data_IF_685711972000
#
_entry.id   IF_685711972000
#
_cell.length_a   1.000
_cell.length_b   1.000
_cell.length_c   1.000
_cell.angle_alpha   90.00
_cell.angle_beta   90.00
_cell.angle_gamma   90.00
#
_symmetry.space_group_name_H-M   'P 1'
#
loop_
_entity.id
_entity.type
_entity.pdbx_description
1 polymer ?
#
# COMPACT_ATOMS: atom_id res chain seq x y z
N UNK A 1 -1.58 11.53 -4.19
CA UNK A 1 -2.58 12.73 -5.47
C UNK A 1 -3.35 13.41 -4.16
N UNK A 2 -3.30 13.70 -3.01
CA UNK A 2 -4.20 14.28 -2.30
C UNK A 2 -3.73 15.66 -1.60
N UNK A 3 -2.72 16.24 -2.25
CA UNK A 3 -2.11 17.54 -1.59
C UNK A 3 -3.00 19.06 -2.39
N UNK A 4 -3.44 18.86 -3.60
CA UNK A 4 -4.22 20.33 -4.45
C UNK A 4 -5.69 20.72 -3.31
N UNK A 5 -6.31 19.25 -2.96
CA UNK A 5 -7.81 19.68 -2.49
C UNK A 5 -7.74 20.10 -1.15
N UNK A 6 -6.53 19.94 -0.37
CA UNK A 6 -6.31 20.60 1.07
C UNK A 6 -6.16 21.88 0.84
N UNK A 7 -5.64 22.46 0.13
CA UNK A 7 -4.86 23.93 -0.23
C UNK A 7 -5.58 24.78 -0.64
N UNK A 8 -7.00 24.37 -1.03
CA UNK A 8 -7.88 25.35 -1.70
C UNK A 8 -8.98 25.65 -0.54
N UNK A 9 -8.99 24.81 0.29
CA UNK A 9 -9.94 24.80 1.02
C UNK A 9 -9.38 25.51 2.46
N UNK A 10 -8.57 25.89 3.02
CA UNK A 10 -7.94 26.65 3.83
C UNK A 10 -7.87 28.19 3.14
N UNK A 11 -7.48 28.56 2.29
CA UNK A 11 -7.87 29.51 1.61
C UNK A 11 -8.82 30.15 1.33
N UNK A 12 -10.36 29.33 1.24
CA UNK A 12 -11.27 29.93 1.76
C UNK A 12 -12.09 30.43 2.84
N UNK A 13 -11.79 29.74 3.59
CA UNK A 13 -11.80 29.86 5.11
C UNK A 13 -11.32 31.42 5.76
N UNK A 14 -9.83 31.60 5.35
CA UNK A 14 -8.87 32.49 5.52
C UNK A 14 -9.82 33.59 5.37
N UNK A 15 -9.78 33.98 3.53
CA UNK A 15 -10.43 35.23 3.19
C UNK A 15 -11.26 35.80 3.57
N UNK A 16 -12.39 35.42 4.34
CA UNK A 16 -13.35 35.71 5.32
C UNK A 16 -12.88 36.52 6.53
N UNK A 17 -11.73 35.75 7.30
CA UNK A 17 -11.12 36.11 8.52
C UNK A 17 -10.36 37.62 8.60
N UNK A 18 -9.74 37.64 7.23
CA UNK A 18 -8.65 38.70 6.42
C UNK A 18 -9.29 39.85 6.38
N UNK A 19 -10.90 39.99 5.55
CA UNK A 19 -11.50 40.69 5.48
C UNK A 19 -12.59 41.21 6.82
N UNK A 20 -12.57 40.22 7.66
CA UNK A 20 -13.37 40.74 8.89
C UNK A 20 -11.96 41.36 9.56
N UNK A 21 -10.82 41.24 9.47
CA UNK A 21 -9.77 42.00 10.30
C UNK A 21 -9.67 43.42 9.89
N UNK A 22 -10.07 43.35 8.15
CA UNK A 22 -9.87 44.98 7.25
C UNK A 22 -10.91 45.27 7.93
N UNK A 23 -12.21 44.92 8.08
CA UNK A 23 -13.76 45.65 8.49
C UNK A 23 -13.41 46.12 10.19
N UNK A 24 -12.99 45.61 10.98
CA UNK A 24 -13.02 45.35 12.38
C UNK A 24 -11.43 47.32 12.42
N UNK A 25 -10.87 47.49 11.65
CA UNK A 25 -9.45 48.26 11.80
C UNK A 25 -10.08 49.66 11.13
N UNK A 26 -11.06 49.46 9.96
CA UNK A 26 -12.01 50.44 9.76
C UNK A 26 -13.00 51.17 10.57
N UNK A 27 -13.51 49.99 10.96
CA UNK A 27 -14.32 50.75 12.29
C UNK A 27 -13.59 51.24 13.31
N UNK A 28 -12.36 50.63 13.84
CA UNK A 28 -11.61 51.58 15.22
C UNK A 28 -11.11 52.94 14.36
N UNK A 29 -10.83 52.53 13.18
CA UNK A 29 -10.46 53.98 12.90
C UNK A 29 -11.38 55.21 12.87
N UNK A 30 -12.80 54.45 12.27
CA UNK A 30 -13.80 55.79 12.38
C UNK A 30 -14.55 56.19 13.91
N UNK A 31 -14.19 55.00 14.83
CA UNK A 31 -13.87 55.83 16.54
C UNK A 31 -12.89 56.63 17.00
N UNK A 32 -11.60 56.87 16.60
CA UNK A 32 -10.56 57.40 16.57
C UNK A 32 -11.17 59.10 15.68
N UNK A 33 -11.20 58.41 14.31
CA UNK A 33 -11.89 59.98 13.80
C UNK A 33 -12.90 60.63 14.68
N UNK A 34 -13.95 60.22 14.78
CA UNK A 34 -15.33 60.53 16.00
C UNK A 34 -14.70 61.38 17.32
N UNK A 35 -13.73 60.51 17.76
CA UNK A 35 -12.78 60.92 19.09
C UNK A 35 -12.20 62.82 18.74
N UNK A 36 -11.70 62.74 17.41
CA UNK A 36 -11.03 63.62 16.90
C UNK A 36 -9.45 63.45 17.74
N UNK A 37 -9.46 62.01 17.63
CA UNK A 37 -7.62 61.50 18.19
C UNK A 37 -6.98 60.61 16.71
N UNK A 38 -6.76 61.72 15.69
CA UNK A 38 -6.30 61.37 14.70
C UNK A 38 -4.65 60.54 14.58
N UNK A 39 -3.89 60.37 15.99
CA UNK A 39 -2.71 59.90 16.17
C UNK A 39 -2.70 58.69 16.08
N UNK A 40 -4.21 58.38 17.02
CA UNK A 40 -4.59 57.01 17.38
C UNK A 40 -5.31 56.15 16.13
N UNK A 41 -5.65 56.28 14.63
CA UNK A 41 -5.58 55.93 13.79
C UNK A 41 -4.71 55.14 13.23
N UNK A 42 -3.41 55.10 13.33
CA UNK A 42 -2.12 54.80 12.75
C UNK A 42 -2.09 53.55 13.10
N UNK A 43 -2.33 53.01 14.37
CA UNK A 43 -1.95 51.24 13.98
C UNK A 43 -3.42 50.74 13.64
N UNK A 44 -4.42 50.87 13.28
CA UNK A 44 -5.21 50.43 12.40
C UNK A 44 -5.02 50.77 10.77
N UNK A 45 -4.35 51.91 10.63
CA UNK A 45 -4.36 51.78 9.07
C UNK A 45 -3.07 51.24 9.02
N UNK A 46 -1.84 50.92 9.66
CA UNK A 46 -1.10 49.90 9.54
C UNK A 46 -1.23 48.44 9.44
N UNK A 47 -2.36 48.23 10.10
CA UNK A 47 -3.09 46.80 10.21
C UNK A 47 -3.83 46.33 9.38
N UNK A 48 -4.73 47.27 8.34
CA UNK A 48 -5.57 47.41 7.23
C UNK A 48 -4.60 47.34 6.39
N UNK A 49 -3.27 47.84 5.89
CA UNK A 49 -1.89 47.50 5.43
C UNK A 49 -1.67 46.07 5.63
N UNK A 50 -1.40 45.29 6.39
CA UNK A 50 -1.01 44.01 6.68
C UNK A 50 -1.80 42.89 6.22
N UNK A 51 -3.28 43.08 6.55
CA UNK A 51 -4.67 42.89 6.26
C UNK A 51 -4.52 42.51 4.60
N UNK A 52 -4.70 43.82 4.00
CA UNK A 52 -4.59 43.90 2.40
C UNK A 52 -3.37 42.69 2.03
N UNK A 53 -2.05 43.04 2.41
CA UNK A 53 -0.95 42.28 2.29
C UNK A 53 -1.31 40.76 2.13
N UNK A 54 -1.25 40.38 3.73
CA UNK A 54 -1.69 38.95 3.60
C UNK A 54 -2.78 38.56 2.48
N UNK A 55 -4.01 39.25 2.34
CA UNK A 55 -5.03 38.69 1.23
C UNK A 55 -4.33 39.01 0.08
N UNK A 56 -3.58 39.39 -0.66
CA UNK A 56 -2.87 39.63 -1.83
C UNK A 56 -2.03 38.66 -1.80
N UNK A 57 -0.88 38.36 -1.39
CA UNK A 57 0.00 36.99 -1.04
C UNK A 57 -1.01 35.72 -0.64
N UNK A 58 -2.21 35.71 -0.26
CA UNK A 58 -2.79 34.61 0.37
C UNK A 58 -3.49 34.08 -1.24
N UNK A 59 -4.33 35.43 -2.40
CA UNK A 59 -4.58 35.17 -3.43
C UNK A 59 -3.30 34.80 -4.30
N UNK A 60 -2.53 35.17 -4.61
CA UNK A 60 -1.39 34.76 -5.39
C UNK A 60 -0.81 32.93 -5.36
N UNK A 61 -1.33 32.59 -3.80
CA UNK A 61 -0.62 31.24 -3.43
C UNK A 61 0.93 32.06 -2.85
N UNK A 62 1.86 32.97 -2.23
CA UNK A 62 3.05 33.56 -2.35
C UNK A 62 3.10 33.12 -0.65
N UNK A 63 1.75 33.09 0.04
CA UNK A 63 2.02 32.62 1.58
C UNK A 63 1.04 31.88 1.81
N UNK A 64 1.16 29.91 2.62
CA UNK A 64 0.30 29.32 3.18
C UNK A 64 -0.65 30.20 4.18
N UNK A 65 -2.25 29.79 3.99
CA UNK A 65 -3.22 30.01 5.16
C UNK A 65 -2.69 30.19 6.51
N UNK A 66 -2.08 29.47 7.00
CA UNK A 66 -1.29 29.11 8.54
C UNK A 66 -0.53 30.61 8.86
N UNK A 67 0.29 30.69 7.77
CA UNK A 67 1.46 31.75 7.85
C UNK A 67 0.66 33.40 7.96
N UNK A 68 -0.48 33.12 7.13
CA UNK A 68 -1.55 34.29 6.99
C UNK A 68 -2.13 34.61 8.10
N UNK A 69 -2.61 33.64 8.65
CA UNK A 69 -3.36 34.07 9.95
C UNK A 69 -2.11 33.97 11.64
N UNK A 70 -1.24 33.75 11.20
CA UNK A 70 -0.40 34.05 12.82
C UNK A 70 0.33 35.33 12.19
N UNK A 71 0.21 35.65 11.68
CA UNK A 71 0.51 37.26 10.96
C UNK A 71 -0.73 38.25 11.35
N UNK A 72 -1.37 37.68 10.74
CA UNK A 72 -2.51 38.86 10.86
C UNK A 72 -3.19 38.44 12.35
N UNK A 73 -2.85 37.33 13.22
CA UNK A 73 -3.49 37.32 14.55
C UNK A 73 -2.52 37.97 15.67
N UNK A 74 -1.24 38.21 15.17
CA UNK A 74 -0.17 38.74 16.21
C UNK A 74 -0.26 40.85 15.78
N UNK A 75 -0.92 40.70 14.38
CA UNK A 75 -1.02 42.23 14.24
C UNK A 75 -2.27 42.83 15.15
N UNK A 76 -3.29 41.72 14.72
CA UNK A 76 -4.50 42.01 15.93
C UNK A 76 -3.98 42.36 17.40
N UNK A 77 -3.45 41.55 17.93
CA UNK A 77 -2.07 41.46 19.39
C UNK A 77 -2.07 42.76 19.27
N UNK A 78 -1.48 43.17 18.65
CA UNK A 78 -0.83 44.61 18.70
C UNK A 78 -1.18 45.74 18.48
N UNK A 79 -2.58 45.79 18.07
CA UNK A 79 -3.41 46.43 17.59
C UNK A 79 -4.32 46.81 19.27
N UNK A 80 -4.63 45.61 19.69
CA UNK A 80 -5.82 45.53 20.65
C UNK A 80 -4.64 46.12 22.01
N UNK A 81 -3.28 45.99 21.71
CA UNK A 81 -2.41 46.69 22.74
C UNK A 81 -2.14 48.01 22.85
N UNK A 82 -2.02 48.04 21.78
CA UNK A 82 -2.19 50.13 21.83
C UNK A 82 -3.15 50.65 22.10
N UNK A 83 -4.29 49.95 21.17
CA UNK A 83 -5.66 50.49 21.64
C UNK A 83 -5.79 50.66 22.64
N UNK A 84 -6.00 49.70 23.88
CA UNK A 84 -6.08 49.42 25.51
C UNK A 84 -5.29 50.49 26.09
N UNK A 85 -4.15 50.97 25.77
CA UNK A 85 -3.43 51.80 26.42
C UNK A 85 -3.73 53.08 26.36
N UNK A 86 -4.46 53.44 24.66
CA UNK A 86 -4.72 54.69 24.10
C UNK A 86 -5.82 55.48 24.94
N UNK A 87 -6.95 54.52 24.77
CA UNK A 87 -8.43 54.44 24.93
C UNK A 87 -8.80 53.98 26.43
N UNK A 88 -7.70 53.38 27.06
CA UNK A 88 -8.30 52.42 28.12
C UNK A 88 -9.06 51.21 28.10
N UNK A 89 -8.82 50.71 29.66
CA UNK A 89 -9.12 49.00 29.44
C UNK A 89 -10.83 48.96 29.85
N UNK A 90 -11.34 50.58 29.96
CA UNK A 90 -13.48 50.45 30.04
C UNK A 90 -13.59 50.66 28.30
N UNK A 91 -12.94 50.81 27.33
CA UNK A 91 -13.49 50.75 26.14
C UNK A 91 -13.93 49.50 25.37
N UNK A 92 -13.22 48.50 26.49
CA UNK A 92 -13.53 46.64 25.56
C UNK A 92 -12.70 46.26 24.22
N UNK A 93 -11.29 46.66 24.15
CA UNK A 93 -10.91 46.61 22.92
C UNK A 93 -10.11 45.43 22.44
N UNK A 94 -9.51 45.25 24.50
CA UNK A 94 -9.02 43.55 24.34
C UNK A 94 -10.15 42.65 24.18
N UNK A 95 -11.39 42.81 23.80
CA UNK A 95 -12.56 41.41 23.40
C UNK A 95 -12.13 41.02 22.27
N UNK A 96 -11.46 41.55 21.28
CA UNK A 96 -10.94 41.27 20.08
C UNK A 96 -10.61 39.98 20.15
N UNK A 97 -9.33 39.98 21.22
CA UNK A 97 -8.62 38.93 21.40
C UNK A 97 -9.36 37.57 21.09
N UNK A 98 -10.61 37.53 21.97
CA UNK A 98 -11.34 36.20 21.81
C UNK A 98 -11.43 35.74 20.21
N UNK A 99 -11.30 36.73 19.82
CA UNK A 99 -11.47 36.16 17.85
C UNK A 99 -10.64 34.83 17.57
N UNK A 100 -9.29 35.39 18.10
CA UNK A 100 -8.20 34.58 17.63
C UNK A 100 -8.10 33.11 17.99
N UNK A 101 -8.47 32.67 19.35
CA UNK A 101 -8.59 31.04 19.42
C UNK A 101 -9.85 30.92 18.72
N UNK A 102 -11.02 31.38 18.39
CA UNK A 102 -11.81 30.72 17.57
C UNK A 102 -11.77 30.18 16.35
N UNK A 103 -10.79 31.29 15.57
CA UNK A 103 -10.00 30.74 13.96
C UNK A 103 -9.38 29.68 14.54
N UNK A 104 -8.95 29.04 15.19
CA UNK A 104 -8.32 27.53 15.18
C UNK A 104 -9.68 26.65 15.25
N UNK A 105 -10.81 26.72 15.47
CA UNK A 105 -11.66 25.89 15.52
C UNK A 105 -12.13 25.62 13.73
N UNK A 106 -11.69 26.43 13.11
CA UNK A 106 -11.86 26.19 11.31
C UNK A 106 -10.77 25.15 11.00
N UNK A 107 -10.19 24.23 11.72
CA UNK A 107 -9.26 23.28 12.15
C UNK A 107 -8.56 23.05 10.63
N UNK A 108 -6.96 23.22 10.72
CA UNK A 108 -6.37 23.45 10.14
C UNK A 108 -5.64 21.73 10.20
N UNK A 109 -4.58 21.03 9.57
CA UNK A 109 -3.76 19.87 9.79
C UNK A 109 -2.49 21.10 10.50
N UNK A 110 -2.66 21.71 11.31
CA UNK A 110 -1.22 22.41 12.54
C UNK A 110 -0.90 21.17 13.57
N UNK A 111 0.14 21.28 13.34
CA UNK A 111 0.70 20.47 15.02
C UNK A 111 0.02 21.34 15.99
N UNK A 112 -0.48 19.91 16.89
CA UNK A 112 -1.34 20.71 18.56
C UNK A 112 -0.66 22.01 18.80
N UNK A 113 0.68 21.71 18.82
CA UNK A 113 1.75 22.66 19.64
C UNK A 113 1.45 23.68 19.11
N UNK A 114 1.49 24.22 17.62
CA UNK A 114 1.51 25.73 17.43
C UNK A 114 -0.07 26.26 17.49
N UNK A 115 -1.02 25.37 18.08
CA UNK A 115 -2.41 26.03 18.41
C UNK A 115 -2.19 25.96 20.29
N UNK A 116 -1.65 25.22 20.85
CA UNK A 116 -0.93 25.47 21.86
C UNK A 116 -0.15 26.71 22.44
N UNK A 117 0.91 26.83 21.68
CA UNK A 117 1.57 28.10 22.05
C UNK A 117 0.95 29.71 21.70
N UNK A 118 0.12 29.17 20.41
CA UNK A 118 -0.51 30.92 19.51
C UNK A 118 -1.49 30.99 21.07
N UNK A 119 -2.23 29.52 21.23
CA UNK A 119 -3.18 30.66 22.18
C UNK A 119 -3.04 31.18 23.57
N UNK A 120 -1.68 29.88 24.05
CA UNK A 120 -1.30 30.54 25.45
C UNK A 120 -0.52 31.44 25.39
N UNK A 121 0.03 32.36 24.09
CA UNK A 121 0.43 33.54 23.83
C UNK A 121 -0.65 34.25 23.88
N UNK A 122 -1.85 34.38 23.20
CA UNK A 122 -2.81 35.14 23.94
C UNK A 122 -3.49 35.15 24.87
N UNK A 123 -3.74 34.51 25.76
CA UNK A 123 -3.90 34.27 27.27
C UNK A 123 -3.29 34.93 27.66
N UNK A 124 -2.22 34.47 27.75
CA UNK A 124 -1.20 35.29 28.84
C UNK A 124 -0.71 37.09 28.05
N UNK A 125 -1.15 37.41 27.26
CA UNK A 125 -1.50 38.54 26.75
C UNK A 125 -2.48 39.38 27.33
N UNK A 126 -3.50 38.59 27.47
CA UNK A 126 -4.91 39.43 28.02
C UNK A 126 -4.86 39.85 29.39
N UNK A 127 -3.72 38.43 29.91
CA UNK A 127 -3.76 38.68 31.17
C UNK A 127 -2.63 39.79 31.93
N UNK A 128 -2.15 40.32 30.89
CA UNK A 128 -0.91 41.12 31.04
C UNK A 128 -1.67 42.44 30.42
N UNK A 129 -2.00 42.65 29.88
CA UNK A 129 -3.18 44.25 29.41
C UNK A 129 -4.17 43.92 30.69
N UNK A 130 -4.42 43.42 31.19
CA UNK A 130 -5.36 43.41 32.50
C UNK A 130 -4.58 44.23 33.49
N UNK A 131 -3.37 43.50 33.82
CA UNK A 131 -2.63 43.38 34.75
C UNK A 131 -1.78 44.68 34.95
N UNK A 132 -1.53 45.25 33.49
CA UNK A 132 -0.94 47.02 33.58
C UNK A 132 -1.86 48.07 33.19
N UNK A 133 -3.08 47.70 32.56
CA UNK A 133 -4.35 48.73 32.11
C UNK A 133 -5.24 48.81 33.45
N UNK A 134 -5.78 47.79 34.01
CA UNK A 134 -7.29 47.85 34.72
C UNK A 134 -6.39 49.22 35.87
N UNK A 135 -7.77 50.11 35.83
CA UNK A 135 -7.69 51.08 36.89
C UNK A 135 -6.45 52.03 36.56
N UNK A 136 -5.82 52.27 35.40
CA UNK A 136 -4.84 52.87 34.60
C UNK A 136 -5.63 54.23 33.80
N UNK A 137 -5.56 54.99 33.96
CA UNK A 137 -6.11 56.03 33.20
C UNK A 137 -5.59 56.16 31.79
N UNK A 138 -6.19 56.46 30.70
CA UNK A 138 -5.75 56.38 29.75
C UNK A 138 -5.44 57.55 29.13
N UNK A 139 -4.31 57.44 27.92
CA UNK A 139 -3.99 58.20 27.57
C UNK A 139 -4.79 59.41 26.63
N UNK A 140 -5.67 58.84 26.19
CA UNK A 140 -7.01 59.95 25.81
C UNK A 140 -8.33 59.89 26.39
N UNK A 141 -8.69 60.71 26.96
CA UNK A 141 -9.66 61.34 27.94
C UNK A 141 -10.94 60.97 26.87
N UNK A 142 -11.78 59.78 27.28
CA UNK A 142 -12.91 59.60 26.24
C UNK A 142 -14.27 59.72 27.37
N UNK A 143 -15.46 60.46 27.16
CA UNK A 143 -16.37 60.59 27.72
C UNK A 143 -16.51 59.37 28.34
N UNK A 144 -17.34 59.50 29.50
CA UNK A 144 -17.76 57.65 29.96
C UNK A 144 -18.86 57.40 29.54
N UNK A 145 -19.70 58.37 28.92
CA UNK A 145 -20.77 57.83 28.32
C UNK A 145 -20.29 56.71 27.17
N UNK A 146 -19.48 57.74 26.10
CA UNK A 146 -19.14 57.12 24.92
C UNK A 146 -17.75 55.94 25.27
N UNK A 147 -17.30 55.86 26.08
CA UNK A 147 -16.49 54.59 26.36
C UNK A 147 -17.41 53.10 26.32
N UNK A 148 -18.84 53.67 27.63
CA UNK A 148 -19.51 52.72 27.60
C UNK A 148 -20.60 52.01 26.58
N UNK A 149 -20.54 53.05 25.52
CA UNK A 149 -21.20 52.57 23.80
C UNK A 149 -20.16 51.66 23.57
N UNK A 150 -19.20 52.00 23.41
CA UNK A 150 -17.75 51.67 22.80
C UNK A 150 -17.85 50.45 23.18
N UNK A 151 -17.56 49.81 24.74
CA UNK A 151 -17.53 48.52 25.71
C UNK A 151 -18.73 47.61 24.52
N UNK A 152 -19.36 48.48 25.09
CA UNK A 152 -21.09 47.66 24.22
C UNK A 152 -21.16 47.31 23.07
N UNK A 153 -20.99 47.73 22.21
CA UNK A 153 -20.23 47.76 20.65
C UNK A 153 -19.75 46.85 20.52
N UNK A 154 -18.25 46.50 21.13
CA UNK A 154 -16.73 45.57 20.75
C UNK A 154 -17.50 44.28 21.49
N UNK A 155 -17.72 44.38 22.93
CA UNK A 155 -18.28 43.33 23.45
C UNK A 155 -19.48 42.20 21.99
N UNK A 156 -20.68 43.00 21.99
CA UNK A 156 -21.47 42.15 21.08
C UNK A 156 -20.80 42.27 19.90
N UNK A 157 -20.19 42.81 18.73
CA UNK A 157 -19.90 42.29 18.07
C UNK A 157 -18.74 41.14 17.89
N UNK A 158 -18.12 41.37 18.79
CA UNK A 158 -16.69 40.12 19.12
C UNK A 158 -17.64 38.89 19.29
N UNK A 159 -18.70 39.17 19.74
CA UNK A 159 -20.15 37.80 20.37
C UNK A 159 -20.41 37.34 19.20
N UNK A 160 -21.09 38.27 18.41
CA UNK A 160 -21.92 37.96 16.82
C UNK A 160 -20.86 37.37 16.38
N UNK A 161 -19.39 37.99 15.89
CA UNK A 161 -18.54 37.01 15.35
C UNK A 161 -18.23 35.78 15.51
N UNK A 162 -18.25 35.44 17.12
CA UNK A 162 -17.93 33.98 17.19
C UNK A 162 -18.73 33.07 17.09
N UNK A 163 -20.14 33.79 17.22
CA UNK A 163 -21.32 32.75 17.05
C UNK A 163 -21.28 32.28 15.69
N UNK A 164 -21.20 33.34 14.18
CA UNK A 164 -21.00 33.42 12.78
C UNK A 164 -20.17 32.08 12.88
N UNK A 165 -18.85 32.31 13.43
CA UNK A 165 -17.71 31.18 12.99
C UNK A 165 -18.21 29.78 13.55
N UNK A 166 -18.67 29.72 15.18
CA UNK A 166 -19.53 28.49 15.50
C UNK A 166 -20.41 27.49 14.44
N UNK A 167 -21.14 28.54 14.05
CA UNK A 167 -22.00 28.30 12.58
C UNK A 167 -21.84 27.85 11.91
N UNK A 168 -20.74 28.48 10.81
CA UNK A 168 -20.24 28.11 9.77
C UNK A 168 -18.98 26.82 10.36
N UNK A 169 -18.41 26.62 11.31
CA UNK A 169 -18.07 25.71 11.62
C UNK A 169 -18.77 24.23 11.89
N UNK A 170 -19.88 24.44 12.79
CA UNK A 170 -20.78 23.20 13.14
C UNK A 170 -21.39 23.15 11.55
N UNK A 171 -21.66 23.61 10.51
CA UNK A 171 -22.17 23.22 9.29
C UNK A 171 -21.08 22.64 8.28
N UNK A 172 -19.82 23.02 8.65
CA UNK A 172 -18.81 22.57 7.57
C UNK A 172 -18.69 20.95 7.93
N UNK A 173 -18.15 21.24 9.52
CA UNK A 173 -18.44 19.53 9.85
C UNK A 173 -19.41 18.56 9.46
N UNK A 174 -20.54 19.01 9.77
CA UNK A 174 -21.90 17.81 9.66
C UNK A 174 -21.42 17.90 8.22
N UNK A 175 -21.52 18.66 7.24
CA UNK A 175 -21.18 18.34 5.56
C UNK A 175 -19.98 17.30 5.27
N UNK A 176 -19.05 17.25 6.00
CA UNK A 176 -17.84 16.33 5.97
C UNK A 176 -18.58 15.10 6.47
N UNK A 177 -19.14 14.96 7.62
CA UNK A 177 -19.45 13.59 8.24
C UNK A 177 -20.29 12.54 7.21
N UNK A 178 -21.76 13.75 6.31
CA UNK A 178 -22.05 12.95 5.77
C UNK A 178 -21.44 12.47 4.79
N UNK A 179 -20.52 13.36 4.06
CA UNK A 179 -19.79 12.66 2.82
C UNK A 179 -18.85 11.40 3.32
N UNK A 180 -17.87 11.56 4.57
CA UNK A 180 -17.58 10.68 4.86
C UNK A 180 -18.33 9.37 5.21
N UNK A 181 -19.68 9.21 5.12
CA UNK A 181 -20.51 8.14 5.71
C UNK A 181 -20.69 7.67 4.25
N UNK A 182 -21.18 8.72 2.91
CA UNK A 182 -21.52 8.36 1.82
C UNK A 182 -19.90 7.69 1.25
N UNK A 183 -18.80 7.73 1.09
CA UNK A 183 -17.85 7.46 1.14
C UNK A 183 -17.52 5.82 1.70
N UNK A 184 -17.73 6.08 3.11
CA UNK A 184 -17.30 4.36 3.45
C UNK A 184 -18.41 2.82 3.03
N UNK A 185 -19.73 3.87 2.71
CA UNK A 185 -20.19 2.96 2.39
C UNK A 185 -20.28 2.30 0.39
N UNK A 186 -19.79 3.57 0.08
CA UNK A 186 -19.50 3.31 -1.35
C UNK A 186 -18.31 2.05 -1.32
N UNK A 187 -17.11 2.60 -0.44
CA UNK A 187 -15.92 1.35 -0.09
C UNK A 187 -16.31 0.23 0.43
N UNK A 188 -17.09 -0.04 1.08
CA UNK A 188 -17.86 -0.87 2.05
C UNK A 188 -18.31 -2.00 0.74
N UNK A 189 -19.13 -0.96 -0.47
CA UNK A 189 -19.57 -1.91 -1.59
C UNK A 189 -18.71 -2.48 -2.15
N UNK A 190 -17.57 -1.71 -2.89
CA UNK A 190 -16.59 -2.01 -3.40
C UNK A 190 -15.70 -3.38 -3.02
N UNK A 191 -15.57 -3.21 -1.96
CA UNK A 191 -14.71 -4.12 -0.80
C UNK A 191 -15.29 -5.39 -0.97
N UNK A 192 -16.83 -5.72 -1.08
CA UNK A 192 -17.70 -6.34 -1.18
C UNK A 192 -18.08 -7.37 -2.57
N UNK A 193 -17.63 -6.72 -3.72
CA UNK A 193 -17.89 -6.90 -5.26
C UNK A 193 -16.17 -7.58 -5.28
N UNK A 194 -15.17 -6.57 -4.83
CA UNK A 194 -14.06 -7.38 -5.02
C UNK A 194 -13.87 -8.98 -4.37
N UNK A 195 -14.41 -8.70 -3.35
CA UNK A 195 -14.41 -10.23 -2.35
C UNK A 195 -15.32 -11.40 -3.40
N UNK A 196 -16.30 -11.37 -3.20
CA UNK A 196 -17.09 -11.96 -4.49
C UNK A 196 -16.28 -12.22 -5.78
N UNK A 197 -15.65 -11.34 -6.64
CA UNK A 197 -14.81 -11.61 -7.80
C UNK A 197 -14.22 -12.51 -7.72
N UNK A 198 -13.31 -12.11 -6.71
CA UNK A 198 -11.98 -12.97 -6.07
C UNK A 198 -12.39 -14.32 -5.73
N UNK A 199 -13.04 -14.94 -5.38
CA UNK A 199 -13.66 -15.95 -4.84
C UNK A 199 -14.22 -16.52 -5.92
N UNK A 200 -14.88 -16.27 -6.86
CA UNK A 200 -15.96 -16.21 -7.81
C UNK A 200 -14.44 -16.92 -9.03
N UNK A 201 -13.77 -16.25 -9.44
CA UNK A 201 -11.77 -16.50 -9.77
C UNK A 201 -11.71 -17.87 -9.39
N UNK A 202 -11.43 -17.78 -7.90
CA UNK A 202 -10.78 -19.61 -7.03
C UNK A 202 -11.44 -20.27 -7.60
N UNK A 203 -12.73 -20.33 -7.89
CA UNK A 203 -13.62 -21.19 -8.09
C UNK A 203 -13.91 -21.96 -9.67
N UNK A 204 -13.79 -20.78 -10.52
CA UNK A 204 -12.88 -21.18 -11.65
C UNK A 204 -11.65 -21.41 -12.05
N UNK A 205 -10.77 -20.97 -11.49
CA UNK A 205 -9.21 -21.91 -11.57
C UNK A 205 -9.66 -23.32 -11.45
N UNK A 206 -10.19 -23.45 -9.97
CA UNK A 206 -10.60 -24.96 -9.66
C UNK A 206 -10.95 -25.66 -10.68
N UNK A 207 -12.15 -25.25 -11.17
CA UNK A 207 -12.89 -25.98 -12.62
C UNK A 207 -11.78 -26.22 -13.50
N UNK A 208 -11.14 -25.21 -14.11
CA UNK A 208 -10.31 -25.06 -15.27
C UNK A 208 -9.52 -26.40 -14.95
N UNK A 209 -8.85 -26.46 -13.89
CA UNK A 209 -7.86 -27.42 -13.34
C UNK A 209 -8.16 -28.65 -13.35
N UNK A 210 -9.44 -29.24 -12.72
CA UNK A 210 -10.16 -30.29 -12.80
C UNK A 210 -10.32 -30.81 -14.20
N UNK A 211 -10.81 -29.80 -14.90
CA UNK A 211 -11.28 -30.36 -16.57
C UNK A 211 -9.67 -30.49 -17.33
N UNK A 212 -8.71 -30.01 -17.12
CA UNK A 212 -7.28 -30.15 -17.64
C UNK A 212 -7.09 -31.33 -17.26
N UNK A 213 -7.01 -32.03 -16.25
CA UNK A 213 -7.01 -33.25 -15.53
C UNK A 213 -7.37 -34.02 -16.00
N UNK A 214 -9.18 -34.06 -16.20
CA UNK A 214 -10.17 -34.85 -16.78
C UNK A 214 -9.68 -35.32 -18.65
N UNK A 215 -9.39 -34.44 -19.10
CA UNK A 215 -8.95 -34.04 -20.28
C UNK A 215 -7.59 -34.93 -20.53
N UNK A 216 -6.78 -34.78 -19.63
CA UNK A 216 -5.50 -35.67 -19.93
C UNK A 216 -5.29 -37.18 -19.36
N UNK A 217 -6.38 -37.35 -18.63
CA UNK A 217 -6.66 -38.53 -18.26
C UNK A 217 -7.47 -39.26 -19.37
N UNK A 218 -8.51 -38.48 -20.26
CA UNK A 218 -9.16 -39.47 -21.22
C UNK A 218 -7.98 -39.37 -22.47
N UNK A 219 -6.58 -38.45 -22.61
CA UNK A 219 -5.69 -38.80 -23.76
C UNK A 219 -5.39 -39.51 -22.97
N UNK A 220 -4.53 -40.05 -21.64
CA UNK A 220 -3.94 -41.13 -21.37
C UNK A 220 -4.57 -42.47 -21.64
N UNK A 221 -5.75 -42.66 -21.49
CA UNK A 221 -6.84 -43.88 -21.57
C UNK A 221 -6.64 -43.71 -22.97
N UNK A 222 -6.73 -43.31 -24.22
CA UNK A 222 -6.80 -43.57 -25.48
C UNK A 222 -5.22 -43.77 -26.06
N UNK A 223 -4.25 -43.55 -25.36
CA UNK A 223 -2.92 -43.90 -25.98
C UNK A 223 -2.65 -45.44 -25.27
N UNK A 224 -3.42 -45.72 -24.35
CA UNK A 224 -3.35 -47.15 -23.45
C UNK A 224 -4.21 -47.91 -24.94
N UNK A 225 -5.08 -47.64 -25.27
CA UNK A 225 -5.88 -48.07 -25.82
C UNK A 225 -4.80 -48.47 -27.34
N UNK A 226 -4.68 -47.53 -28.19
CA UNK A 226 -3.66 -47.11 -28.72
C UNK A 226 -2.53 -48.16 -29.10
N UNK A 227 -2.00 -47.83 -27.75
CA UNK A 227 -0.20 -49.15 -27.19
C UNK A 227 -0.92 -50.46 -27.88
N UNK A 228 -2.29 -50.57 -26.77
CA UNK A 228 -2.22 -52.51 -26.88
C UNK A 228 -2.79 -52.68 -28.23
N UNK A 229 -3.30 -52.34 -28.92
CA UNK A 229 -3.86 -52.68 -30.43
C UNK A 229 -3.06 -52.21 -31.86
N UNK A 230 -1.22 -52.39 -31.20
CA UNK A 230 -0.91 -52.33 -32.43
C UNK A 230 0.55 -53.21 -32.20
N UNK A 231 0.88 -54.06 -32.91
CA UNK A 231 1.53 -55.18 -32.66
C UNK A 231 3.18 -54.75 -32.87
N UNK A 232 3.53 -53.50 -33.71
CA UNK A 232 4.99 -52.94 -33.86
C UNK A 232 5.27 -52.44 -31.97
N UNK A 233 6.31 -53.35 -31.59
CA UNK A 233 6.29 -53.02 -30.24
C UNK A 233 7.53 -51.59 -29.84
N UNK A 234 8.10 -51.49 -31.00
CA UNK A 234 8.72 -49.99 -31.03
C UNK A 234 7.51 -48.48 -31.20
N UNK A 235 6.63 -48.72 -32.01
CA UNK A 235 5.56 -47.73 -31.97
C UNK A 235 4.94 -48.19 -30.84
N UNK A 236 4.66 -48.94 -29.93
CA UNK A 236 3.79 -49.14 -29.23
C UNK A 236 4.77 -48.57 -27.32
N UNK A 237 5.80 -48.98 -28.06
CA UNK A 237 6.71 -48.20 -26.54
C UNK A 237 6.90 -46.61 -26.78
N UNK A 238 6.57 -46.03 -27.92
CA UNK A 238 7.04 -44.72 -28.21
C UNK A 238 4.98 -44.26 -27.40
N UNK A 239 4.47 -44.62 -27.57
CA UNK A 239 2.80 -44.43 -26.87
C UNK A 239 3.04 -44.46 -25.59
N UNK A 240 3.40 -45.41 -25.12
CA UNK A 240 3.64 -45.62 -24.04
C UNK A 240 4.64 -44.47 -23.33
N UNK A 241 5.78 -44.26 -23.55
CA UNK A 241 6.27 -43.00 -22.98
C UNK A 241 6.08 -41.80 -23.20
N UNK A 242 4.91 -41.69 -24.23
CA UNK A 242 4.43 -40.20 -24.34
C UNK A 242 2.86 -40.07 -22.99
N UNK A 243 2.39 -41.39 -23.25
CA UNK A 243 1.42 -41.59 -21.70
C UNK A 243 2.26 -41.59 -20.79
N UNK A 244 3.41 -41.93 -20.23
CA UNK A 244 3.48 -41.75 -18.69
C UNK A 244 4.21 -39.79 -18.90
N UNK A 245 4.64 -39.24 -19.68
CA UNK A 245 4.70 -37.91 -19.25
C UNK A 245 3.38 -36.87 -19.52
N UNK A 246 2.42 -37.63 -20.17
CA UNK A 246 1.02 -37.27 -19.77
C UNK A 246 0.31 -37.32 -18.25
N UNK A 247 0.41 -38.42 -17.76
CA UNK A 247 0.52 -38.74 -16.71
C UNK A 247 0.96 -37.70 -15.26
N UNK A 248 2.35 -37.69 -15.50
CA UNK A 248 3.29 -36.55 -15.16
C UNK A 248 2.99 -35.24 -14.88
N UNK A 249 2.25 -34.63 -16.15
CA UNK A 249 1.65 -33.43 -15.79
C UNK A 249 0.51 -33.56 -15.51
N UNK A 250 -0.32 -34.69 -15.37
CA UNK A 250 -1.94 -34.74 -15.00
C UNK A 250 -1.47 -34.82 -13.27
N UNK A 251 -0.67 -35.23 -13.06
CA UNK A 251 -0.28 -35.39 -11.39
C UNK A 251 0.20 -34.14 -10.71
N UNK A 252 0.93 -33.21 -12.02
CA UNK A 252 1.63 -32.09 -11.18
C UNK A 252 -0.09 -30.88 -11.41
N UNK A 253 -0.61 -30.73 -11.96
CA UNK A 253 -1.80 -30.29 -12.13
C UNK A 253 -3.35 -30.88 -10.60
N UNK A 254 -3.04 -31.79 -9.84
CA UNK A 254 -3.37 -32.86 -9.08
C UNK A 254 -2.72 -31.87 -8.04
N UNK A 255 -1.53 -31.95 -7.68
CA UNK A 255 -0.96 -31.74 -6.48
C UNK A 255 -0.87 -30.37 -6.30
N UNK A 256 -1.45 -29.12 -7.69
CA UNK A 256 -1.85 -27.90 -7.41
C UNK A 256 -2.77 -27.46 -6.52
N UNK A 257 -3.26 -28.20 -6.48
CA UNK A 257 -5.01 -27.51 -5.26
C UNK A 257 -4.76 -28.76 -4.05
N UNK A 258 -4.09 -29.44 -3.51
CA UNK A 258 -3.70 -29.89 -2.50
C UNK A 258 -3.31 -29.08 -1.39
N UNK A 259 -2.69 -28.11 -1.48
CA UNK A 259 -2.00 -27.02 -1.20
C UNK A 259 -3.27 -26.09 -0.96
N UNK A 260 -3.02 -25.40 0.74
CA UNK A 260 -3.21 -23.88 1.00
C UNK A 260 -2.85 -22.76 -0.16
N UNK A 261 -1.96 -22.70 -0.83
CA UNK A 261 -1.49 -21.51 -1.92
C UNK A 261 -1.93 -22.11 -3.51
N UNK A 262 -3.18 -21.55 -3.84
CA UNK A 262 -3.57 -21.65 -5.57
C UNK A 262 -2.26 -22.02 -7.17
N UNK A 263 -1.46 -21.40 -6.51
CA UNK A 263 -0.87 -21.10 -7.66
C UNK A 263 0.62 -21.70 -7.56
N UNK A 264 0.35 -22.39 -6.37
CA UNK A 264 2.06 -23.43 -6.78
C UNK A 264 2.01 -24.79 -6.40
N UNK A 265 2.68 -25.64 -6.34
CA UNK A 265 2.87 -26.86 -6.43
C UNK A 265 3.84 -27.49 -5.16
N UNK A 266 3.69 -28.08 -4.43
CA UNK A 266 4.60 -28.62 -3.57
C UNK A 266 4.91 -29.90 -4.46
N UNK A 267 7.02 -29.44 -4.49
CA UNK A 267 7.53 -30.25 -5.59
C UNK A 267 8.01 -31.42 -4.54
N UNK A 268 7.95 -31.43 -3.45
CA UNK A 268 8.70 -32.42 -2.57
C UNK A 268 7.23 -33.64 -2.45
N UNK A 269 5.88 -33.13 -2.24
CA UNK A 269 4.98 -34.46 -2.61
C UNK A 269 4.71 -34.89 -3.53
N UNK A 270 4.61 -33.98 -4.67
CA UNK A 270 4.85 -34.48 -6.22
C UNK A 270 5.96 -35.72 -6.11
N UNK A 271 7.37 -35.47 -6.23
CA UNK A 271 8.72 -35.96 -6.22
C UNK A 271 8.35 -37.47 -5.73
N UNK A 272 7.78 -37.43 -4.47
CA UNK A 272 7.45 -38.31 -3.60
C UNK A 272 6.35 -39.55 -4.17
N UNK A 273 5.09 -38.94 -4.54
CA UNK A 273 4.16 -39.53 -5.76
C UNK A 273 5.05 -40.16 -6.56
N UNK A 274 5.21 -39.69 -7.85
CA UNK A 274 6.34 -40.18 -8.51
C UNK A 274 6.99 -41.27 -8.29
N UNK A 275 8.19 -40.92 -7.26
CA UNK A 275 9.03 -42.31 -6.69
C UNK A 275 7.96 -43.35 -6.24
N UNK A 276 6.88 -43.36 -5.60
CA UNK A 276 6.15 -44.64 -5.02
C UNK A 276 5.39 -45.38 -5.97
N UNK A 277 5.31 -44.36 -7.18
CA UNK A 277 4.43 -44.80 -8.37
C UNK A 277 5.52 -46.06 -9.34
N UNK A 278 7.51 -45.78 -9.15
CA UNK A 278 7.94 -46.76 -9.65
C UNK A 278 8.07 -47.70 -9.00
N UNK A 279 8.35 -47.64 -7.58
CA UNK A 279 8.14 -48.48 -6.35
C UNK A 279 7.43 -49.78 -6.33
N UNK A 280 5.91 -49.49 -6.97
CA UNK A 280 5.16 -50.23 -6.94
C UNK A 280 5.05 -51.41 -8.18
N UNK A 281 5.86 -50.72 -8.92
CA UNK A 281 6.20 -51.62 -10.52
C UNK A 281 7.57 -51.98 -10.42
N UNK A 282 8.29 -51.57 -9.34
CA UNK A 282 10.15 -52.27 -9.47
C UNK A 282 10.09 -52.06 -7.58
N UNK A 283 9.45 -53.61 -6.92
CA UNK A 283 9.04 -52.97 -5.30
C UNK A 283 10.61 -53.47 -4.93
N UNK A 284 12.33 -53.69 -5.66
CA UNK A 284 13.34 -53.71 -4.72
C UNK A 284 13.92 -52.30 -4.90
N UNK A 285 13.58 -51.14 -5.86
CA UNK A 285 14.31 -49.87 -6.14
C UNK A 285 14.14 -48.73 -4.48
N UNK A 286 14.98 -48.77 -4.18
CA UNK A 286 14.69 -47.60 -2.96
C UNK A 286 14.85 -46.19 -3.69
N UNK A 287 14.28 -45.02 -3.23
CA UNK A 287 13.59 -44.01 -3.73
C UNK A 287 14.34 -42.89 -2.22
N UNK A 288 14.61 -42.09 -2.58
CA UNK A 288 15.14 -41.22 -1.46
C UNK A 288 14.59 -39.76 -2.05
N UNK A 289 14.05 -39.02 -1.18
CA UNK A 289 13.55 -37.63 -1.62
C UNK A 289 14.28 -37.23 -0.58
N UNK A 290 15.61 -36.23 -0.72
CA UNK A 290 15.46 -35.26 0.62
C UNK A 290 15.41 -33.85 -0.06
N UNK A 291 14.53 -32.53 0.54
CA UNK A 291 14.00 -31.28 0.23
C UNK A 291 13.85 -30.59 1.24
N UNK A 292 14.47 -29.33 1.44
CA UNK A 292 13.67 -27.91 1.82
C UNK A 292 12.16 -27.84 0.77
N UNK A 293 11.46 -27.31 1.83
CA UNK A 293 9.61 -27.18 1.25
C UNK A 293 10.61 -26.17 0.11
N UNK A 294 9.84 -26.28 -0.45
CA UNK A 294 9.94 -25.31 -1.81
C UNK A 294 8.68 -26.13 -2.88
N UNK A 295 7.98 -24.79 -3.47
CA UNK A 295 7.01 -24.43 -4.01
C UNK A 295 7.11 -23.84 -4.80
N UNK A 296 7.03 -24.43 -6.41
CA UNK A 296 7.46 -24.17 -7.44
C UNK A 296 5.89 -23.55 -8.52
N UNK A 297 5.46 -22.12 -9.20
CA UNK A 297 4.60 -21.86 -9.67
C UNK A 297 4.59 -23.08 -11.09
N UNK A 298 3.63 -23.41 -12.03
CA UNK A 298 3.44 -24.35 -13.17
C UNK A 298 4.13 -24.62 -14.17
N UNK A 299 5.05 -23.12 -14.36
CA UNK A 299 5.90 -22.76 -15.61
C UNK A 299 6.93 -23.57 -15.26
N UNK A 300 6.99 -23.72 -13.78
CA UNK A 300 8.78 -24.19 -13.41
C UNK A 300 8.08 -25.81 -13.07
N UNK A 301 6.99 -25.84 -12.41
CA UNK A 301 6.66 -27.17 -11.83
C UNK A 301 6.74 -28.60 -13.16
N UNK A 302 6.16 -28.24 -13.66
CA UNK A 302 5.52 -28.99 -15.05
C UNK A 302 7.24 -29.42 -16.12
N UNK A 303 7.87 -28.46 -16.31
CA UNK A 303 9.18 -28.58 -17.23
C UNK A 303 10.11 -29.37 -15.94
N UNK A 304 10.15 -29.16 -14.92
CA UNK A 304 10.96 -29.55 -14.09
C UNK A 304 10.60 -31.07 -13.30
N UNK A 305 8.93 -31.08 -13.80
CA UNK A 305 8.53 -32.68 -13.07
C UNK A 305 8.80 -33.70 -14.47
N UNK A 306 9.08 -33.10 -15.75
CA UNK A 306 8.75 -34.06 -16.88
C UNK A 306 10.42 -34.36 -17.09
N UNK A 307 11.30 -33.19 -16.62
CA UNK A 307 12.67 -33.80 -16.95
C UNK A 307 12.92 -34.44 -15.67
N UNK A 308 12.94 -34.62 -14.39
CA UNK A 308 12.65 -35.82 -13.01
C UNK A 308 12.20 -36.82 -13.64
N UNK A 309 11.30 -36.95 -14.15
CA UNK A 309 10.16 -38.52 -15.23
C UNK A 309 11.20 -38.83 -15.91
N UNK A 310 11.84 -37.98 -16.79
CA UNK A 310 13.04 -38.97 -18.36
C UNK A 310 13.99 -39.30 -17.35
N UNK A 311 14.67 -38.74 -16.32
CA UNK A 311 15.61 -39.40 -15.13
C UNK A 311 15.25 -40.31 -14.54
N UNK A 312 14.32 -40.55 -14.45
CA UNK A 312 13.54 -41.73 -13.33
C UNK A 312 13.84 -43.04 -14.62
N UNK A 313 12.81 -43.18 -15.54
CA UNK A 313 12.52 -44.07 -16.60
C UNK A 313 14.02 -44.04 -17.38
N UNK A 314 14.83 -43.57 -17.60
CA UNK A 314 16.43 -43.86 -18.10
C UNK A 314 17.32 -44.46 -16.99
N UNK A 315 16.91 -43.92 -16.18
CA UNK A 315 17.69 -45.26 -14.88
C UNK A 315 17.02 -46.60 -14.66
N UNK A 316 15.51 -46.50 -14.35
CA UNK A 316 14.76 -47.95 -14.19
C UNK A 316 15.00 -49.05 -15.67
N UNK A 317 14.95 -47.81 -17.06
CA UNK A 317 15.67 -49.09 -17.98
C UNK A 317 17.07 -48.81 -18.51
N UNK A 318 17.78 -48.30 -18.31
CA UNK A 318 19.13 -48.61 -18.50
C UNK A 318 20.26 -48.73 -17.68
N UNK A 319 20.18 -48.10 -16.15
CA UNK A 319 21.14 -48.09 -15.44
C UNK A 319 21.13 -49.01 -14.32
N UNK A 320 19.77 -49.95 -14.43
CA UNK A 320 19.61 -51.03 -13.33
C UNK A 320 19.79 -52.55 -13.76
N UNK A 321 20.54 -52.80 -14.82
CA UNK A 321 20.44 -53.85 -15.30
C UNK A 321 21.57 -54.23 -14.57
N UNK A 322 21.72 -55.96 -13.55
CA UNK A 322 22.44 -56.43 -13.19
C UNK A 322 22.88 -55.65 -11.79
N UNK A 323 21.78 -54.57 -11.16
CA UNK A 323 22.41 -53.99 -10.08
C UNK A 323 21.07 -54.88 -9.20
N UNK A 324 21.53 -55.44 -7.84
CA UNK A 324 20.74 -56.33 -6.72
C UNK A 324 19.70 -55.19 -5.97
N UNK A 325 20.50 -54.02 -5.97
CA UNK A 325 19.57 -53.33 -4.97
C UNK A 325 19.84 -51.77 -5.67
N UNK A 326 18.94 -51.24 -6.57
CA UNK A 326 18.88 -50.20 -7.47
C UNK A 326 18.47 -49.08 -6.01
N UNK A 327 19.28 -47.91 -6.61
CA UNK A 327 18.73 -46.58 -5.48
C UNK A 327 18.45 -45.32 -6.41
N UNK A 328 17.74 -44.38 -6.63
CA UNK A 328 17.51 -43.49 -7.05
C UNK A 328 17.37 -42.05 -5.64
N UNK A 329 18.14 -41.18 -6.02
CA UNK A 329 18.16 -40.22 -4.48
C UNK A 329 18.20 -38.91 -5.49
N UNK A 330 17.25 -38.29 -4.87
CA UNK A 330 16.76 -36.66 -5.45
C UNK A 330 16.79 -35.49 -4.48
N UNK A 331 18.12 -34.87 -4.23
CA UNK A 331 18.10 -33.37 -3.11
C UNK A 331 17.46 -32.60 -4.14
N UNK A 332 16.63 -31.41 -3.25
CA UNK A 332 16.03 -30.20 -3.86
C UNK A 332 16.67 -29.51 -2.73
N UNK A 333 17.59 -28.61 -3.03
CA UNK A 333 18.23 -27.24 -2.22
C UNK A 333 17.86 -25.98 -2.90
N UNK A 334 17.15 -25.33 -2.21
CA UNK A 334 17.21 -23.70 -2.50
C UNK A 334 18.16 -22.41 -1.44
N UNK A 335 18.97 -22.28 -2.36
CA UNK A 335 20.13 -21.39 -1.70
C UNK A 335 19.56 -20.00 -1.71
N UNK A 336 18.83 -18.64 -0.99
CA UNK A 336 18.47 -17.52 -1.67
C UNK A 336 17.87 -17.35 -3.22
N UNK A 337 18.28 -17.02 -4.22
CA UNK A 337 17.89 -16.95 -5.14
C UNK A 337 18.06 -18.08 -6.43
N UNK A 338 19.20 -19.19 -5.92
CA UNK A 338 19.72 -20.30 -6.83
C UNK A 338 19.00 -21.89 -6.29
N UNK A 339 18.24 -22.85 -7.12
CA UNK A 339 17.25 -23.78 -6.88
C UNK A 339 18.60 -24.63 -7.16
N UNK A 340 19.22 -25.96 -6.31
CA UNK A 340 19.69 -26.84 -7.26
C UNK A 340 19.04 -28.32 -6.84
N UNK A 341 18.76 -29.10 -8.08
CA UNK A 341 18.27 -30.49 -8.05
C UNK A 341 19.72 -30.90 -8.48
N UNK A 342 19.39 -32.27 -7.42
CA UNK A 342 20.75 -33.42 -7.81
C UNK A 342 20.03 -34.68 -8.00
N UNK A 343 19.62 -35.05 -9.15
CA UNK A 343 19.28 -36.57 -9.29
C UNK A 343 20.46 -37.43 -9.51
N UNK A 344 20.70 -38.75 -8.43
CA UNK A 344 21.76 -39.59 -8.73
C UNK A 344 21.14 -40.71 -8.45
N UNK A 345 21.35 -41.60 -9.44
CA UNK A 345 21.05 -43.57 -9.89
C UNK A 345 22.27 -44.05 -9.07
N UNK A 346 22.47 -45.24 -8.70
CA UNK A 346 23.51 -46.35 -8.33
C UNK A 346 24.05 -47.59 -9.34
N UNK A 347 23.67 -46.63 -10.69
CA UNK A 347 23.55 -48.36 -11.67
C UNK A 347 24.97 -47.97 -12.32
N UNK A 348 25.07 -48.58 -13.79
CA UNK A 348 26.04 -48.99 -14.29
C UNK A 348 26.74 -47.30 -15.03
N UNK A 349 25.91 -46.27 -14.36
CA UNK A 349 26.38 -44.96 -15.02
C UNK A 349 26.16 -44.93 -16.81
N UNK A 350 27.09 -43.12 -16.79
CA UNK A 350 26.63 -42.87 -18.60
C UNK A 350 27.49 -43.30 -19.12
N UNK A 351 27.02 -43.67 -20.62
CA UNK A 351 27.96 -43.90 -21.46
C UNK A 351 29.26 -43.13 -22.19
N UNK A 352 30.38 -43.28 -22.50
CA UNK A 352 31.63 -42.62 -22.32
C UNK A 352 30.92 -41.54 -23.76
N UNK A 353 30.38 -41.63 -24.54
CA UNK A 353 29.76 -41.11 -25.71
C UNK A 353 28.48 -40.25 -25.43
N UNK A 354 27.96 -40.27 -24.17
CA UNK A 354 26.99 -39.50 -23.46
C UNK A 354 27.16 -38.14 -23.72
N UNK A 355 26.32 -37.19 -24.18
CA UNK A 355 26.16 -35.96 -24.43
C UNK A 355 24.71 -35.36 -24.54
N UNK A 356 24.34 -34.71 -23.61
CA UNK A 356 23.17 -34.16 -23.69
C UNK A 356 23.20 -32.60 -24.92
N UNK A 357 24.05 -32.29 -25.62
CA UNK A 357 24.33 -31.22 -26.92
C UNK A 357 24.30 -31.76 -27.71
N UNK A 358 24.25 -33.27 -28.12
CA UNK A 358 23.58 -33.97 -29.21
C UNK A 358 22.97 -35.32 -28.80
N UNK A 359 21.88 -35.26 -28.73
CA UNK A 359 20.81 -35.62 -28.05
C UNK A 359 20.65 -37.07 -28.86
N UNK A 360 21.03 -38.45 -28.36
CA UNK A 360 21.01 -39.72 -28.74
C UNK A 360 19.46 -39.95 -29.09
N UNK A 361 18.18 -40.17 -28.07
CA UNK A 361 16.92 -39.96 -27.94
C UNK A 361 16.02 -38.97 -27.31
N UNK A 362 15.29 -39.41 -28.25
CA UNK A 362 13.99 -38.27 -27.56
C UNK A 362 13.89 -37.93 -25.96
N UNK A 363 14.24 -38.85 -24.95
CA UNK A 363 14.08 -38.42 -24.10
C UNK A 363 15.20 -37.03 -23.59
N UNK A 364 16.30 -37.60 -23.95
CA UNK A 364 17.69 -36.65 -23.42
C UNK A 364 17.17 -35.21 -24.45
N UNK A 365 16.69 -35.16 -25.50
CA UNK A 365 16.24 -34.40 -25.95
C UNK A 365 15.19 -33.35 -25.47
N UNK A 366 14.57 -34.03 -24.76
CA UNK A 366 13.73 -33.24 -23.93
C UNK A 366 13.95 -32.31 -22.68
N UNK A 367 14.86 -33.48 -21.97
CA UNK A 367 15.40 -33.30 -20.89
C UNK A 367 15.91 -31.68 -20.78
N UNK A 368 17.01 -31.49 -22.15
CA UNK A 368 18.28 -30.64 -22.25
C UNK A 368 17.11 -29.17 -23.18
N UNK A 369 15.87 -29.46 -23.69
CA UNK A 369 14.77 -28.44 -24.27
C UNK A 369 14.06 -27.69 -22.94
N UNK A 370 13.55 -28.95 -22.57
CA UNK A 370 13.32 -28.22 -20.43
C UNK A 370 14.11 -27.51 -19.77
N UNK A 371 15.03 -28.11 -19.98
CA UNK A 371 16.02 -27.37 -18.90
C UNK A 371 16.26 -25.71 -19.76
N UNK A 372 16.48 -25.66 -20.55
CA UNK A 372 16.55 -24.16 -21.34
C UNK A 372 14.99 -23.36 -21.33
N UNK A 373 13.69 -24.00 -21.04
CA UNK A 373 12.89 -23.65 -20.66
C UNK A 373 13.04 -22.76 -19.70
N UNK A 374 13.66 -23.40 -18.49
CA UNK A 374 13.46 -22.85 -17.32
C UNK A 374 14.83 -22.16 -16.37
N UNK A 375 15.17 -21.57 -17.75
CA UNK A 375 16.28 -20.58 -18.00
C UNK A 375 17.47 -21.60 -16.82
N UNK A 376 17.52 -22.71 -16.96
CA UNK A 376 18.70 -23.49 -16.48
C UNK A 376 19.67 -24.17 -17.14
N UNK A 377 20.92 -24.64 -16.11
CA UNK A 377 21.86 -25.66 -16.25
C UNK A 377 22.11 -26.75 -15.95
N UNK A 378 22.63 -27.85 -16.62
CA UNK A 378 22.38 -29.15 -15.98
C UNK A 378 23.74 -29.73 -16.63
N UNK A 379 24.68 -30.21 -15.61
CA UNK A 379 25.68 -31.12 -15.34
C UNK A 379 25.32 -32.63 -15.31
N UNK A 380 26.36 -33.03 -16.06
CA UNK A 380 26.42 -34.77 -15.23
C UNK A 380 27.52 -34.88 -15.24
N UNK A 381 27.51 -36.39 -14.55
CA UNK A 381 28.87 -37.10 -14.47
C UNK A 381 28.70 -38.30 -13.63
N UNK A 382 29.74 -39.50 -14.11
CA UNK A 382 29.50 -40.65 -13.26
C UNK A 382 30.11 -40.63 -11.94
N UNK A 383 29.29 -40.72 -10.69
CA UNK A 383 29.21 -40.90 -9.27
C UNK A 383 28.71 -42.33 -8.65
N UNK A 384 29.60 -42.99 -8.97
CA UNK A 384 29.02 -44.51 -8.10
C UNK A 384 27.53 -44.54 -8.97
N UNK A 385 27.33 -44.49 -10.33
CA UNK A 385 26.11 -43.67 -11.08
C UNK A 385 26.59 -42.96 -12.30
N UNK A 386 25.11 -42.55 -12.77
CA UNK A 386 24.39 -41.57 -13.23
C UNK A 386 24.37 -40.21 -12.06
N UNK A 387 25.00 -39.01 -12.25
CA UNK A 387 24.66 -37.79 -11.39
C UNK A 387 24.08 -36.90 -12.56
N UNK A 388 23.05 -36.21 -12.05
CA UNK A 388 22.87 -34.76 -12.81
C UNK A 388 22.78 -33.58 -12.06
N UNK A 389 23.12 -32.58 -12.26
CA UNK A 389 22.96 -31.49 -11.58
C UNK A 389 22.49 -30.09 -12.12
N UNK A 390 21.13 -29.77 -11.34
CA UNK A 390 20.07 -28.47 -12.43
C UNK A 390 20.10 -27.29 -11.43
N UNK A 391 20.36 -26.36 -11.94
CA UNK A 391 21.01 -25.01 -11.55
C UNK A 391 19.75 -24.44 -12.34
N UNK A 392 19.30 -23.52 -11.38
CA UNK A 392 18.00 -22.21 -11.87
C UNK A 392 17.43 -21.24 -10.88
#
# INVERSE_FOLDING_TARGET
MTEPLTHDRYKSAMIPALLTGMITNLYISGIFIYIGEFIAIIPSIAGLFVFLICFWLLKENKINAKNSFLLGGYVVAIEVSIHTYLIGWDSGCFYFLFLLPTVFLLKTNWKIWTTIVFNGSIITLFVLLWYLFQGVDSLYTIDSNIAVIINFINITSTGLIIIVVMIYYSTTINKKDEALVVANHALEKQNKEIFSQHQYQQILLKEIHHRVKNNLQIITSLLSLQSNAIENKDVSQVLDESRRRIEAIALIHEKLYQGDKIDRVDFKSYLMEIMRSQQKVNPNLKCEVTSNEVAFKLDIAIPLGLIISEMIVNSVKHAFKGIENPQLNVQLTKNNQTIEIIFQDNGIGLPENFSLEQPVSLGTEIIQALTDQIEGEIKYENDNGAKFTIVF
#
